data_IF_467560644977
#
_entry.id   IF_467560644977
#
_cell.length_a   1.000
_cell.length_b   1.000
_cell.length_c   1.000
_cell.angle_alpha   90.00
_cell.angle_beta   90.00
_cell.angle_gamma   90.00
#
_symmetry.space_group_name_H-M   'P 1'
#
loop_
_entity.id
_entity.type
_entity.pdbx_description
1 polymer ?
#
# COMPACT_ATOMS: atom_id res chain seq x y z
N UNK A 1 -31.40 13.69 50.68
CA UNK A 1 -31.40 13.40 48.98
C UNK A 1 -30.24 13.38 48.25
N UNK A 2 -30.28 11.86 48.52
CA UNK A 2 -28.72 11.00 47.95
C UNK A 2 -29.39 11.27 46.35
N UNK A 3 -28.71 11.73 45.38
CA UNK A 3 -28.79 11.67 44.10
C UNK A 3 -27.51 10.17 43.89
N UNK A 4 -28.33 9.08 43.17
CA UNK A 4 -27.86 8.05 42.66
C UNK A 4 -27.33 8.84 41.24
N UNK A 5 -26.24 8.64 40.99
CA UNK A 5 -25.58 8.76 39.47
C UNK A 5 -25.45 7.75 39.18
N UNK A 6 -26.40 6.91 38.47
CA UNK A 6 -26.46 5.65 37.59
C UNK A 6 -25.04 5.84 36.22
N UNK A 7 -24.16 5.75 36.30
CA UNK A 7 -22.99 5.50 35.39
C UNK A 7 -23.87 4.71 33.89
N UNK A 8 -24.01 4.80 33.28
CA UNK A 8 -24.66 4.23 31.92
C UNK A 8 -23.29 4.04 31.82
N UNK A 9 -23.28 2.30 31.62
CA UNK A 9 -21.91 1.99 31.16
C UNK A 9 -22.47 1.87 29.59
N UNK A 10 -21.41 2.46 28.86
CA UNK A 10 -21.43 2.25 26.86
C UNK A 10 -21.75 1.06 26.95
N UNK A 11 -22.65 0.35 26.57
CA UNK A 11 -22.55 -1.32 25.41
C UNK A 11 -21.58 -1.09 24.67
N UNK A 12 -20.68 -2.20 24.81
CA UNK A 12 -19.50 -1.82 24.12
C UNK A 12 -19.90 -2.34 22.37
N UNK A 13 -19.40 -1.04 21.60
CA UNK A 13 -19.80 -1.24 20.73
C UNK A 13 -19.01 -2.55 19.92
N UNK A 14 -19.54 -3.40 19.04
CA UNK A 14 -19.11 -4.78 18.54
C UNK A 14 -17.65 -4.66 17.92
N UNK A 15 -16.58 -4.94 17.52
CA UNK A 15 -15.36 -5.19 17.38
C UNK A 15 -15.62 -5.82 15.83
N UNK A 16 -15.94 -5.68 14.72
CA UNK A 16 -15.84 -6.62 14.25
C UNK A 16 -14.87 -6.57 13.27
N UNK A 17 -13.37 -6.14 13.62
CA UNK A 17 -11.91 -6.20 13.31
C UNK A 17 -11.87 -7.50 13.81
N UNK A 18 -12.29 -8.32 14.87
CA UNK A 18 -12.07 -9.63 15.59
C UNK A 18 -12.05 -11.09 14.67
N UNK A 19 -13.14 -10.79 13.34
CA UNK A 19 -13.47 -11.44 12.15
C UNK A 19 -13.01 -11.20 11.39
N UNK A 20 -11.57 -10.65 10.93
CA UNK A 20 -10.94 -10.63 10.08
C UNK A 20 -9.63 -11.51 10.19
N UNK A 21 -9.51 -12.00 9.28
CA UNK A 21 -7.91 -13.23 9.14
C UNK A 21 -7.81 -12.62 8.31
N UNK A 22 -6.56 -11.79 8.47
CA UNK A 22 -5.30 -11.24 6.82
C UNK A 22 -4.62 -11.98 6.20
N UNK A 23 -4.88 -13.44 6.95
CA UNK A 23 -3.93 -14.45 6.04
C UNK A 23 -4.79 -15.22 5.03
N UNK A 24 -5.76 -15.23 5.21
CA UNK A 24 -7.18 -15.73 4.06
C UNK A 24 -6.64 -15.28 2.72
N UNK A 25 -6.03 -16.41 1.62
CA UNK A 25 -5.91 -15.63 0.29
C UNK A 25 -4.17 -15.72 -0.08
N UNK A 26 -3.66 -15.43 1.44
CA UNK A 26 -2.23 -15.59 1.32
C UNK A 26 -1.21 -16.41 0.98
N UNK A 27 -1.90 -17.92 0.81
CA UNK A 27 -1.51 -18.82 0.51
C UNK A 27 -1.43 -19.22 -1.04
N UNK A 28 -0.44 -20.14 -1.52
CA UNK A 28 -0.64 -20.64 -2.89
C UNK A 28 -0.84 -19.30 -4.06
N UNK A 29 -2.24 -19.03 -4.61
CA UNK A 29 -2.33 -18.34 -5.86
C UNK A 29 -3.39 -17.22 -5.48
N UNK A 30 -3.43 -16.97 -4.25
CA UNK A 30 -4.47 -16.41 -3.59
C UNK A 30 -3.91 -14.85 -3.59
N UNK A 31 -2.65 -14.46 -3.41
CA UNK A 31 -2.15 -13.14 -3.73
C UNK A 31 -2.16 -11.96 -3.04
N UNK A 32 -2.69 -12.09 -1.89
CA UNK A 32 -2.64 -11.42 -0.54
C UNK A 32 -2.11 -10.95 0.11
N UNK A 33 -2.00 -10.27 0.73
CA UNK A 33 -1.03 -9.82 2.06
C UNK A 33 -1.43 -9.46 3.42
N UNK A 34 -0.46 -9.87 4.28
CA UNK A 34 -0.97 -10.06 5.95
C UNK A 34 -0.83 -8.45 6.33
N UNK A 35 0.01 -7.74 6.00
CA UNK A 35 0.33 -6.32 6.76
C UNK A 35 -0.89 -5.38 6.69
N UNK A 36 -0.27 -4.17 6.91
CA UNK A 36 -0.81 -3.18 7.77
C UNK A 36 -1.24 -1.78 6.88
N UNK A 37 -2.69 -1.80 6.58
CA UNK A 37 -3.35 -0.71 5.57
C UNK A 37 -4.20 0.14 6.31
N UNK A 38 -4.63 0.69 5.61
CA UNK A 38 -6.40 1.33 5.77
C UNK A 38 -7.10 1.38 4.58
N UNK A 39 -8.08 1.71 4.76
CA UNK A 39 -9.31 1.62 3.42
C UNK A 39 -9.13 2.64 2.31
N UNK A 40 -8.62 2.00 1.08
CA UNK A 40 -8.22 2.52 0.42
C UNK A 40 -7.19 3.76 -0.25
N UNK A 41 -6.12 2.94 0.91
CA UNK A 41 -4.86 3.84 1.10
C UNK A 41 -3.48 3.11 0.41
N UNK A 42 -2.94 4.23 -0.01
CA UNK A 42 -1.55 3.99 -0.74
C UNK A 42 -0.79 3.08 0.08
N UNK A 43 -0.65 3.21 1.32
CA UNK A 43 0.34 2.68 1.69
C UNK A 43 -0.06 1.67 1.94
N UNK A 44 0.24 0.45 1.99
CA UNK A 44 0.28 -0.96 2.91
C UNK A 44 1.63 -2.23 2.91
N UNK A 45 2.29 -1.75 4.09
CA UNK A 45 3.54 -2.21 4.10
C UNK A 45 3.34 -3.79 4.86
N UNK A 46 3.78 -4.50 4.63
CA UNK A 46 3.97 -5.92 4.34
C UNK A 46 5.07 -6.17 4.46
N UNK A 47 4.98 -7.94 5.13
CA UNK A 47 6.39 -8.67 5.01
C UNK A 47 6.33 -8.97 3.76
N UNK A 48 7.68 -9.21 3.14
CA UNK A 48 7.98 -10.00 1.87
C UNK A 48 8.64 -11.38 1.92
N UNK A 49 8.20 -12.01 1.95
CA UNK A 49 8.60 -13.81 1.38
C UNK A 49 9.21 -14.44 0.26
N UNK A 50 9.57 -13.43 -0.72
CA UNK A 50 9.75 -13.24 -1.85
C UNK A 50 9.41 -12.52 -3.06
N UNK A 51 9.92 -12.63 -4.20
CA UNK A 51 10.03 -11.36 -5.24
C UNK A 51 9.72 -11.65 -6.55
N UNK A 52 10.27 -12.89 -7.09
CA UNK A 52 10.16 -13.23 -7.73
C UNK A 52 9.52 -14.50 -8.26
N UNK A 53 8.50 -14.12 -9.64
CA UNK A 53 7.97 -15.39 -10.32
C UNK A 53 6.37 -15.20 -9.76
N UNK A 54 5.01 -15.66 -11.02
CA UNK A 54 3.93 -15.29 -10.28
C UNK A 54 3.45 -15.52 -8.93
N UNK A 55 4.05 -16.53 -8.34
CA UNK A 55 3.65 -17.02 -7.02
C UNK A 55 3.93 -15.50 -6.02
N UNK A 56 4.48 -14.62 -6.41
CA UNK A 56 4.91 -13.27 -5.24
C UNK A 56 4.71 -11.90 -6.12
N UNK A 57 3.24 -12.39 -6.81
CA UNK A 57 2.39 -11.28 -6.74
C UNK A 57 2.69 -10.44 -5.70
N UNK A 58 2.04 -10.83 -4.89
CA UNK A 58 2.01 -10.19 -3.67
C UNK A 58 3.00 -10.07 -2.17
N UNK A 59 4.47 -10.46 -2.71
CA UNK A 59 5.42 -10.65 -2.10
C UNK A 59 5.26 -11.65 -0.58
N UNK A 60 4.06 -11.62 -0.32
CA UNK A 60 4.05 -12.59 0.60
C UNK A 60 3.02 -14.07 0.42
N UNK A 61 4.00 -15.24 0.75
CA UNK A 61 3.30 -16.66 0.77
C UNK A 61 3.21 -16.76 2.41
N UNK A 62 2.01 -17.28 2.66
CA UNK A 62 1.57 -17.90 4.27
C UNK A 62 2.55 -19.32 4.23
N UNK A 63 3.14 -20.56 3.39
CA UNK A 63 3.81 -21.49 3.53
C UNK A 63 5.17 -21.14 3.57
N UNK A 64 5.78 -19.83 3.23
CA UNK A 64 7.52 -19.61 3.66
C UNK A 64 8.16 -19.25 5.22
N UNK A 65 8.99 -19.26 4.92
CA UNK A 65 9.58 -19.43 6.51
C UNK A 65 10.38 -18.55 6.35
N UNK A 66 11.10 -17.45 5.44
CA UNK A 66 12.27 -16.54 5.24
C UNK A 66 11.50 -15.26 5.16
N UNK A 67 11.70 -14.36 6.24
CA UNK A 67 11.14 -12.82 5.50
C UNK A 67 12.59 -11.94 5.06
N UNK A 68 12.11 -11.57 3.79
CA UNK A 68 13.30 -10.63 3.13
C UNK A 68 13.23 -9.09 3.70
N UNK A 69 12.24 -8.59 3.90
CA UNK A 69 11.71 -7.35 4.69
C UNK A 69 10.36 -7.01 4.85
N UNK A 70 9.92 -5.60 4.59
CA UNK A 70 8.96 -4.93 4.58
C UNK A 70 9.29 -4.15 3.35
N UNK A 71 8.23 -4.49 2.51
CA UNK A 71 7.54 -3.34 1.48
C UNK A 71 6.72 -1.79 1.78
N UNK A 72 6.16 -1.07 1.15
CA UNK A 72 5.31 0.18 1.49
C UNK A 72 4.05 -0.20 0.93
N UNK A 73 3.81 -0.44 -0.91
CA UNK A 73 3.29 -0.98 -1.66
C UNK A 73 3.04 -2.42 -1.66
N UNK A 74 1.62 -2.41 -2.28
CA UNK A 74 1.46 -3.91 -2.44
C UNK A 74 -0.05 -3.94 -3.39
N UNK A 75 0.07 -4.71 -4.60
CA UNK A 75 -1.11 -5.17 -5.16
C UNK A 75 -1.99 -6.57 -4.07
N UNK A 76 -3.36 -6.32 -4.09
CA UNK A 76 -4.26 -7.75 -3.44
C UNK A 76 -5.38 -7.81 -4.32
N UNK A 77 -4.71 -9.76 -4.52
CA UNK A 77 -5.60 -10.63 -5.31
C UNK A 77 -5.56 -10.38 -6.74
N UNK A 78 -4.42 -9.99 -6.99
CA UNK A 78 -4.23 -9.78 -8.60
C UNK A 78 -3.14 -10.57 -9.44
N UNK A 79 -2.73 -11.06 -10.12
CA UNK A 79 -2.11 -11.94 -10.83
C UNK A 79 -0.78 -11.52 -11.76
N UNK A 80 -0.64 -10.32 -10.76
CA UNK A 80 0.25 -9.27 -11.65
C UNK A 80 1.87 -8.30 -10.75
N UNK A 81 2.30 -8.40 -11.31
CA UNK A 81 3.86 -8.68 -10.92
C UNK A 81 4.33 -6.88 -10.97
N UNK A 82 3.83 -5.76 -10.03
CA UNK A 82 3.81 -4.80 -9.50
C UNK A 82 3.71 -3.94 -7.97
N UNK A 83 3.98 -2.90 -7.91
CA UNK A 83 4.16 -2.37 -6.70
C UNK A 83 5.27 -2.74 -5.73
N UNK A 84 5.30 -3.59 -4.36
CA UNK A 84 6.08 -3.49 -3.43
C UNK A 84 7.67 -2.98 -3.53
N UNK A 85 7.57 -1.76 -3.40
CA UNK A 85 8.53 -0.59 -3.64
C UNK A 85 9.03 -0.34 -2.12
N UNK A 86 10.50 0.06 -1.68
CA UNK A 86 10.80 0.73 -0.61
C UNK A 86 11.16 -0.12 0.61
N UNK A 87 11.93 -1.31 0.51
CA UNK A 87 12.02 -1.98 1.29
C UNK A 87 12.88 -2.03 2.08
N UNK A 88 12.29 -2.33 3.76
CA UNK A 88 12.98 -2.00 4.27
C UNK A 88 13.09 -3.42 5.85
N UNK A 89 14.28 -3.46 6.31
CA UNK A 89 14.76 -4.51 7.27
C UNK A 89 15.50 -4.28 8.12
N UNK A 90 15.25 -4.61 9.56
CA UNK A 90 15.99 -4.32 10.42
C UNK A 90 16.73 -5.89 10.57
N UNK A 91 18.04 -4.91 10.99
CA UNK A 91 19.58 -6.06 10.65
C UNK A 91 20.08 -5.91 12.10
N UNK A 92 20.92 -6.77 12.46
CA UNK A 92 22.03 -6.47 13.24
C UNK A 92 23.44 -7.84 13.34
N UNK A 93 24.48 -6.86 13.76
CA UNK A 93 26.25 -7.33 13.62
C UNK A 93 26.13 -6.95 12.13
N UNK A 94 27.02 -8.21 11.41
CA UNK A 94 27.87 -7.75 10.17
C UNK A 94 26.96 -8.18 9.10
N UNK A 95 25.68 -8.70 9.50
CA UNK A 95 24.98 -9.42 8.67
C UNK A 95 24.44 -9.27 7.56
N UNK A 96 24.05 -7.53 7.49
CA UNK A 96 24.04 -6.72 6.59
C UNK A 96 24.38 -6.81 5.04
N UNK A 97 26.05 -6.97 5.32
CA UNK A 97 27.18 -6.95 3.94
C UNK A 97 27.10 -7.45 2.52
N UNK A 98 26.05 -8.68 2.66
CA UNK A 98 25.37 -9.10 1.17
C UNK A 98 24.11 -9.37 1.21
N UNK A 99 23.85 -8.85 -0.44
CA UNK A 99 21.74 -7.60 -0.09
C UNK A 99 21.59 -9.16 0.18
N UNK A 100 21.52 -10.45 0.41
CA UNK A 100 20.74 -12.20 0.46
C UNK A 100 21.06 -12.71 2.03
N UNK A 101 22.15 -11.80 2.46
CA UNK A 101 22.10 -12.42 3.85
C UNK A 101 21.51 -11.23 5.19
N UNK A 102 20.44 -10.74 4.37
CA UNK A 102 19.86 -10.07 5.81
C UNK A 102 18.56 -10.77 5.80
N UNK A 103 17.86 -11.16 4.61
CA UNK A 103 17.12 -12.27 5.08
C UNK A 103 16.92 -12.85 6.48
N UNK A 104 15.60 -13.25 7.10
CA UNK A 104 15.27 -13.89 8.77
C UNK A 104 14.52 -14.91 8.61
N UNK A 105 14.78 -15.88 9.15
CA UNK A 105 14.02 -17.10 9.52
C UNK A 105 12.83 -16.30 10.60
N UNK A 106 11.38 -16.64 10.58
CA UNK A 106 10.50 -16.76 11.57
C UNK A 106 9.47 -17.72 12.13
N UNK A 107 9.08 -17.66 13.40
CA UNK A 107 8.51 -19.24 13.85
C UNK A 107 7.24 -18.49 13.21
N UNK A 108 5.89 -19.14 12.79
CA UNK A 108 4.95 -18.90 12.54
C UNK A 108 3.67 -18.57 13.76
N UNK A 109 3.98 -19.35 14.65
CA UNK A 109 3.49 -19.10 16.31
C UNK A 109 4.21 -17.39 16.58
N UNK A 110 5.22 -16.92 16.09
CA UNK A 110 5.28 -15.72 16.19
C UNK A 110 4.93 -14.37 15.70
N UNK A 111 3.94 -15.00 13.98
CA UNK A 111 3.53 -14.19 13.52
C UNK A 111 1.96 -13.78 13.87
N UNK A 112 1.93 -12.23 13.67
CA UNK A 112 0.46 -12.24 14.36
C UNK A 112 -0.26 -10.62 13.04
N UNK A 113 -1.05 -10.45 12.82
CA UNK A 113 -1.65 -9.88 11.84
C UNK A 113 -3.05 -9.44 11.95
N UNK A 114 -4.20 -8.03 12.20
CA UNK A 114 -5.05 -7.45 11.95
C UNK A 114 -5.31 -6.91 11.48
N UNK A 115 -6.46 -6.34 10.97
CA UNK A 115 -6.87 -4.61 10.08
C UNK A 115 -5.98 -3.56 10.67
N UNK A 116 -4.68 -3.22 10.01
CA UNK A 116 -4.24 -2.40 10.20
C UNK A 116 -2.99 -2.45 11.19
N UNK A 117 -2.48 -3.72 11.74
CA UNK A 117 -1.52 -3.92 12.15
C UNK A 117 -0.88 -4.98 12.05
N UNK A 118 0.39 -5.54 12.10
CA UNK A 118 1.08 -6.68 11.59
C UNK A 118 2.57 -6.83 12.86
N UNK A 119 2.80 -8.07 12.94
CA UNK A 119 3.90 -8.02 14.25
C UNK A 119 4.69 -9.27 13.69
N UNK A 120 5.64 -9.30 13.98
CA UNK A 120 6.56 -11.27 13.73
C UNK A 120 7.76 -10.74 14.54
N UNK A 121 8.53 -12.22 14.94
CA UNK A 121 9.92 -12.06 16.04
C UNK A 121 10.81 -12.48 14.14
N UNK A 122 11.62 -11.87 14.33
CA UNK A 122 12.98 -12.18 13.28
C UNK A 122 13.75 -12.95 13.53
N UNK A 123 14.06 -14.10 13.83
CA UNK A 123 15.23 -14.82 14.61
C UNK A 123 16.40 -14.77 14.80
N UNK A 124 16.46 -14.56 12.76
CA UNK A 124 18.33 -13.90 13.05
C UNK A 124 19.02 -13.17 13.19
N UNK A 125 18.37 -11.72 13.46
CA UNK A 125 18.76 -10.50 13.56
C UNK A 125 18.28 -10.26 15.20
N UNK A 126 17.26 -10.93 15.83
CA UNK A 126 16.71 -11.21 17.29
C UNK A 126 16.08 -9.63 17.18
N UNK A 127 15.01 -9.76 16.42
CA UNK A 127 14.25 -8.22 16.35
C UNK A 127 13.02 -8.53 16.09
N UNK A 128 12.12 -7.93 17.41
CA UNK A 128 10.91 -7.94 17.03
C UNK A 128 10.36 -6.88 16.36
N UNK A 129 9.78 -7.24 14.98
CA UNK A 129 9.03 -6.16 13.86
C UNK A 129 7.35 -5.80 14.25
N UNK A 130 7.31 -4.48 14.34
CA UNK A 130 5.76 -4.41 14.40
C UNK A 130 5.01 -2.84 13.54
N UNK A 131 4.29 -3.34 12.58
CA UNK A 131 3.85 -2.63 11.11
C UNK A 131 2.27 -1.83 12.21
N UNK A 132 2.35 -0.47 11.49
CA UNK A 132 0.94 -0.12 11.51
C UNK A 132 0.91 1.41 10.71
N UNK A 133 -0.51 1.62 9.84
CA UNK A 133 -0.37 2.67 8.63
C UNK A 133 -1.16 3.86 8.83
N UNK A 134 -1.12 4.84 8.03
CA UNK A 134 -2.42 6.13 7.49
C UNK A 134 -1.97 5.93 6.73
N UNK A 135 -2.79 6.69 6.46
CA UNK A 135 -3.52 6.68 4.07
C UNK A 135 -1.85 6.56 3.57
N UNK A 136 -1.12 7.36 4.07
CA UNK A 136 0.08 7.92 3.42
C UNK A 136 1.64 7.50 3.84
N UNK A 137 1.45 7.14 4.94
CA UNK A 137 2.82 6.63 5.74
C UNK A 137 2.56 5.56 6.70
N UNK A 138 3.26 5.11 6.53
CA UNK A 138 3.88 3.60 7.77
C UNK A 138 4.41 4.31 8.74
N UNK A 139 4.36 3.32 10.09
CA UNK A 139 5.48 3.39 11.08
C UNK A 139 5.20 2.23 11.77
N UNK A 140 7.02 2.04 11.47
CA UNK A 140 7.80 0.76 11.95
C UNK A 140 7.94 0.58 13.40
N UNK A 141 7.87 -0.22 14.13
CA UNK A 141 8.68 -0.09 15.53
C UNK A 141 9.69 -1.39 15.74
N UNK A 142 11.14 -1.91 15.85
CA UNK A 142 11.37 -2.45 15.68
C UNK A 142 12.38 -2.34 17.28
N UNK A 143 11.73 -3.74 18.04
CA UNK A 143 12.59 -3.93 19.50
C UNK A 143 13.45 -4.71 19.15
N UNK A 144 15.09 -4.66 19.72
CA UNK A 144 16.18 -4.95 19.08
C UNK A 144 16.73 -6.17 20.61
N UNK A 145 16.43 -7.49 20.52
CA UNK A 145 16.34 -8.29 21.35
C UNK A 145 17.72 -8.20 22.04
N UNK A 146 18.71 -7.96 20.99
CA UNK A 146 20.55 -7.63 21.18
C UNK A 146 20.80 -6.31 20.11
N UNK A 147 21.63 -5.93 21.28
CA UNK A 147 22.43 -4.58 20.93
C UNK A 147 23.43 -4.22 20.04
N UNK A 148 23.88 -5.23 19.23
CA UNK A 148 25.07 -5.62 18.60
C UNK A 148 25.12 -5.15 17.10
N UNK A 149 25.48 -3.82 17.19
CA UNK A 149 25.03 -2.96 15.78
C UNK A 149 23.82 -3.36 15.35
N UNK A 150 22.97 -2.61 15.87
CA UNK A 150 21.47 -2.43 15.61
C UNK A 150 21.19 -1.48 14.31
N UNK A 151 20.57 -2.11 13.03
CA UNK A 151 20.99 -1.40 12.04
C UNK A 151 19.56 -1.49 11.18
N UNK A 152 19.01 -0.96 10.40
CA UNK A 152 18.04 -0.93 9.24
C UNK A 152 18.68 -0.77 8.08
N UNK A 153 18.08 -2.13 7.11
CA UNK A 153 19.06 -1.81 5.94
C UNK A 153 17.56 -1.36 4.70
N UNK A 154 17.58 -0.38 4.33
CA UNK A 154 16.94 0.37 2.98
C UNK A 154 17.28 -0.35 2.03
N UNK A 155 16.39 -1.08 1.40
CA UNK A 155 16.71 -1.42 -0.35
C UNK A 155 15.64 -0.71 -1.38
N UNK A 156 16.13 0.11 -1.52
CA UNK A 156 15.88 0.63 -2.91
C UNK A 156 15.89 0.35 -4.33
N UNK A 157 16.35 -0.94 -4.78
CA UNK A 157 16.13 -1.62 -5.36
C UNK A 157 15.39 -2.62 -5.59
N UNK A 158 14.82 -3.29 -4.43
CA UNK A 158 13.61 -4.01 -4.44
C UNK A 158 12.12 -4.09 -4.73
N UNK A 159 11.34 -4.49 -5.59
CA UNK A 159 10.16 -4.78 -6.12
C UNK A 159 9.88 -6.31 -6.83
N UNK A 160 8.50 -6.39 -6.59
CA UNK A 160 8.14 -8.37 -7.38
C UNK A 160 8.86 -8.24 -8.77
N UNK A 161 8.91 -9.15 -9.35
CA UNK A 161 8.91 -9.24 -10.47
C UNK A 161 9.41 -10.96 -11.19
N UNK A 162 8.99 -11.12 -12.45
CA UNK A 162 8.33 -12.19 -13.75
C UNK A 162 9.67 -13.16 -13.26
N UNK A 163 11.17 -12.78 -13.72
CA UNK A 163 12.30 -13.34 -13.39
C UNK A 163 13.66 -12.51 -12.90
N UNK A 164 14.49 -13.38 -12.55
CA UNK A 164 15.95 -12.80 -12.02
C UNK A 164 16.54 -11.39 -13.20
N UNK A 165 16.48 -11.01 -14.28
CA UNK A 165 16.79 -10.33 -15.08
C UNK A 165 16.02 -8.86 -15.02
N UNK A 166 14.27 -8.91 -15.13
CA UNK A 166 13.58 -8.02 -14.54
C UNK A 166 14.34 -7.11 -13.16
N UNK A 167 14.10 -8.49 -12.38
CA UNK A 167 14.37 -7.95 -10.72
C UNK A 167 15.43 -6.89 -10.89
N UNK A 168 16.64 -7.41 -11.41
CA UNK A 168 18.13 -6.54 -11.74
C UNK A 168 17.53 -5.21 -12.35
N UNK A 169 16.42 -4.96 -13.49
CA UNK A 169 16.49 -3.66 -14.00
C UNK A 169 14.95 -3.25 -14.05
N UNK A 170 14.46 -3.39 -12.90
CA UNK A 170 13.57 -2.48 -13.13
C UNK A 170 13.35 -1.23 -12.65
N UNK A 171 14.64 -0.81 -11.80
CA UNK A 171 14.44 0.74 -11.21
C UNK A 171 15.65 0.79 -12.22
N UNK A 172 14.60 2.03 -12.97
CA UNK A 172 15.49 3.12 -14.05
C UNK A 172 16.52 4.26 -13.25
N UNK A 173 15.99 4.51 -12.32
CA UNK A 173 16.50 5.46 -10.91
C UNK A 173 16.40 5.69 -10.02
N UNK A 174 17.66 6.05 -9.16
CA UNK A 174 17.09 6.48 -7.56
C UNK A 174 18.22 7.48 -6.98
N UNK A 175 17.44 8.69 -6.56
CA UNK A 175 17.82 9.51 -5.63
C UNK A 175 17.68 9.49 -4.25
N UNK A 176 18.66 9.62 -3.42
CA UNK A 176 19.11 10.08 -1.96
C UNK A 176 19.12 11.14 -1.10
N UNK A 177 18.98 11.34 -0.17
CA UNK A 177 19.59 12.85 0.10
C UNK A 177 19.26 12.29 2.17
N UNK A 178 20.29 12.17 2.89
CA UNK A 178 20.34 12.46 4.31
C UNK A 178 20.16 14.34 4.43
N UNK A 179 19.20 14.63 4.83
CA UNK A 179 18.53 15.92 5.34
C UNK A 179 19.48 16.42 6.96
N UNK A 180 19.52 15.47 7.74
CA UNK A 180 19.83 14.94 8.54
C UNK A 180 20.09 13.88 8.93
N UNK A 181 20.64 13.83 10.47
CA UNK A 181 20.96 12.48 11.06
C UNK A 181 19.64 11.65 11.25
N UNK A 182 18.60 11.96 10.86
CA UNK A 182 17.38 11.09 11.17
C UNK A 182 16.98 11.21 10.08
N UNK A 183 16.97 11.78 9.31
CA UNK A 183 15.83 12.06 7.74
C UNK A 183 16.22 12.00 5.99
N UNK A 184 15.99 11.02 6.20
CA UNK A 184 16.37 10.34 4.45
C UNK A 184 15.14 10.57 4.02
N UNK A 185 14.98 11.46 2.53
CA UNK A 185 14.23 11.68 1.27
C UNK A 185 14.96 11.07 0.15
N UNK A 186 14.46 10.41 -0.75
CA UNK A 186 14.55 10.14 -1.88
C UNK A 186 13.44 9.96 -3.10
N UNK A 187 13.69 9.67 -4.25
CA UNK A 187 12.80 9.22 -5.57
C UNK A 187 13.48 7.94 -5.97
N UNK A 188 12.57 6.56 -6.34
CA UNK A 188 12.84 5.93 -6.90
C UNK A 188 11.64 5.84 -8.45
N UNK A 189 12.44 6.01 -9.80
CA UNK A 189 11.58 6.04 -10.66
C UNK A 189 11.67 4.08 -10.88
N UNK A 190 10.33 3.32 -11.16
CA UNK A 190 10.49 2.32 -10.81
C UNK A 190 9.51 1.73 -12.61
N UNK A 191 9.86 0.77 -13.35
CA UNK A 191 9.35 0.03 -14.59
C UNK A 191 9.05 -1.13 -14.55
N UNK A 192 7.52 -1.86 -14.35
CA UNK A 192 7.25 -3.28 -14.12
C UNK A 192 6.26 -3.36 -15.40
N UNK A 193 4.73 -3.04 -14.70
CA UNK A 193 4.12 -2.79 -16.18
C UNK A 193 3.65 -1.23 -16.70
N UNK A 194 3.84 -0.10 -15.67
CA UNK A 194 3.90 1.31 -16.09
C UNK A 194 5.18 2.00 -15.21
N UNK A 195 5.41 3.28 -16.12
CA UNK A 195 6.45 3.85 -15.05
C UNK A 195 6.06 4.46 -13.69
N UNK A 196 6.66 4.37 -12.75
CA UNK A 196 6.49 4.93 -12.01
C UNK A 196 7.25 5.80 -11.23
N UNK A 197 6.74 6.67 -10.29
CA UNK A 197 7.68 7.63 -9.59
C UNK A 197 7.21 7.86 -8.01
N UNK A 198 8.22 7.02 -7.30
CA UNK A 198 8.16 7.00 -5.51
C UNK A 198 8.66 8.04 -5.08
N UNK A 199 8.33 9.19 -4.43
CA UNK A 199 9.10 10.21 -3.77
C UNK A 199 8.54 9.83 -2.40
N UNK A 200 9.56 9.82 -1.61
CA UNK A 200 9.56 9.52 -0.40
C UNK A 200 10.64 10.08 1.13
N UNK A 201 10.37 10.87 1.94
CA UNK A 201 10.74 10.59 3.33
C UNK A 201 10.43 9.73 4.36
N UNK A 202 11.83 8.70 4.89
CA UNK A 202 12.11 8.23 5.65
C UNK A 202 12.70 9.08 7.41
N UNK A 203 11.92 8.96 8.12
CA UNK A 203 12.51 9.61 9.73
C UNK A 203 12.48 8.45 10.50
N UNK A 204 13.67 8.64 11.17
CA UNK A 204 14.32 8.02 12.66
C UNK A 204 13.66 8.62 13.74
N UNK A 205 13.63 7.60 14.93
CA UNK A 205 13.25 8.89 16.27
C UNK A 205 14.91 8.77 17.15
N UNK A 206 15.57 8.31 16.43
CA UNK A 206 17.13 8.16 16.67
C UNK A 206 17.94 8.61 15.61
N UNK A 207 19.07 8.90 16.26
CA UNK A 207 20.22 9.85 15.00
C UNK A 207 20.82 8.34 14.30
N UNK A 208 21.16 8.43 13.12
CA UNK A 208 22.08 7.20 12.34
C UNK A 208 23.45 8.00 12.72
N UNK A 209 24.19 6.70 13.47
CA UNK A 209 25.22 7.00 14.08
C UNK A 209 26.80 6.88 12.87
N UNK A 210 26.05 5.74 11.72
CA UNK A 210 26.60 5.45 10.43
C UNK A 210 26.34 4.73 8.88
N UNK A 211 26.51 5.43 8.19
CA UNK A 211 25.62 4.62 7.30
C UNK A 211 26.65 4.13 6.31
N UNK A 212 26.15 2.67 5.40
CA UNK A 212 26.89 2.13 4.46
C UNK A 212 26.09 1.68 3.54
N UNK A 213 25.94 2.40 2.21
CA UNK A 213 26.27 1.78 1.18
C UNK A 213 26.55 0.48 0.49
N UNK A 214 25.72 -0.75 -0.04
CA UNK A 214 26.46 -1.73 -0.15
C UNK A 214 26.84 -1.75 -1.66
N UNK A 215 27.18 -2.46 -2.51
CA UNK A 215 27.90 -2.71 -3.79
C UNK A 215 26.35 -2.68 -4.81
N UNK A 216 26.51 -2.54 -6.07
CA UNK A 216 25.19 -2.99 -6.64
C UNK A 216 25.96 -3.36 -8.17
N UNK A 217 25.04 -4.08 -8.68
CA UNK A 217 25.01 -5.02 -9.89
C UNK A 217 25.48 -3.66 -10.76
N UNK A 218 25.84 -3.64 -11.91
CA UNK A 218 25.95 -2.68 -13.28
C UNK A 218 24.71 -2.47 -13.52
N UNK A 219 23.55 -3.73 -13.27
CA UNK A 219 22.05 -3.34 -14.30
C UNK A 219 21.33 -2.89 -12.84
N UNK A 220 21.65 -2.71 -11.63
CA UNK A 220 20.98 -2.16 -11.00
C UNK A 220 21.24 -0.88 -10.65
N UNK A 221 19.78 -0.21 -10.67
CA UNK A 221 19.68 1.74 -10.48
C UNK A 221 19.58 1.83 -9.48
N UNK A 222 19.10 0.99 -8.29
CA UNK A 222 18.43 1.78 -6.93
C UNK A 222 19.89 1.61 -5.66
N UNK A 223 19.59 1.89 -4.66
CA UNK A 223 20.34 1.91 -4.07
C UNK A 223 20.15 0.54 -2.98
N UNK A 224 21.37 0.11 -2.43
CA UNK A 224 21.21 -0.71 -0.61
C UNK A 224 21.84 0.24 0.47
N UNK A 225 20.94 0.80 0.98
CA UNK A 225 21.60 1.46 2.45
C UNK A 225 21.90 0.66 3.48
N UNK A 226 22.20 0.52 4.51
CA UNK A 226 22.83 0.41 5.67
C UNK A 226 22.37 1.54 6.86
N UNK A 227 21.79 2.01 7.62
CA UNK A 227 21.84 2.69 8.85
C UNK A 227 21.70 2.48 10.04
N UNK A 228 22.94 2.66 10.58
CA UNK A 228 23.13 2.18 11.84
C UNK A 228 22.81 3.21 12.87
N UNK A 229 22.67 2.27 14.27
CA UNK A 229 21.96 3.07 15.60
C UNK A 229 23.17 2.55 16.98
N UNK A 230 23.16 3.47 17.61
CA UNK A 230 23.53 3.62 18.88
C UNK A 230 22.15 2.99 19.86
N UNK A 231 22.06 2.10 20.02
CA UNK A 231 21.12 1.37 20.81
C UNK A 231 21.48 0.12 21.92
N UNK A 232 20.85 0.12 23.33
CA UNK A 232 20.77 -0.53 24.00
C UNK A 232 20.08 -2.72 23.92
N UNK A 233 20.17 -3.32 24.39
CA UNK A 233 19.01 -4.58 24.37
C UNK A 233 18.02 -3.86 25.07
N UNK A 234 16.67 -4.64 24.43
CA UNK A 234 15.63 -4.28 24.26
C UNK A 234 14.88 -3.02 24.12
N UNK A 235 15.50 -1.92 23.45
CA UNK A 235 15.34 -0.61 23.14
C UNK A 235 14.30 -0.87 21.94
N UNK A 236 13.64 0.24 21.55
CA UNK A 236 12.43 0.28 20.21
C UNK A 236 13.36 1.85 19.20
N UNK A 237 13.79 0.91 18.40
CA UNK A 237 13.20 2.08 17.13
C UNK A 237 12.35 2.30 16.44
N UNK A 238 11.88 3.55 16.36
CA UNK A 238 10.68 3.57 15.72
C UNK A 238 10.99 4.39 14.21
N UNK A 239 10.73 4.38 12.97
CA UNK A 239 10.61 4.69 11.57
C UNK A 239 9.29 4.86 10.66
N UNK A 240 8.99 5.75 10.91
CA UNK A 240 8.28 6.68 9.30
C UNK A 240 8.41 6.25 8.02
N UNK A 241 7.94 6.01 7.20
CA UNK A 241 8.57 6.08 5.87
C UNK A 241 6.97 6.82 5.44
N UNK A 242 7.49 8.07 4.57
CA UNK A 242 5.79 8.58 4.02
C UNK A 242 5.96 8.89 2.66
N UNK A 243 5.19 8.24 1.44
CA UNK A 243 5.08 8.70 0.35
C UNK A 243 3.72 9.41 -0.65
N UNK A 244 5.07 10.02 -1.65
CA UNK A 244 3.91 10.93 -2.43
C UNK A 244 4.50 10.65 -4.13
N UNK A 245 3.19 10.62 -4.84
CA UNK A 245 3.60 10.13 -6.42
C UNK A 245 4.07 12.21 -7.10
N UNK A 246 3.91 12.88 -6.15
CA UNK A 246 4.70 14.54 -6.37
C UNK A 246 5.46 15.09 -6.27
N UNK A 247 6.11 14.64 -5.01
CA UNK A 247 7.76 14.81 -4.56
C UNK A 247 7.47 15.17 -3.84
N UNK A 248 9.07 15.15 -3.14
CA UNK A 248 9.15 14.73 -1.81
C UNK A 248 8.57 15.75 -0.48
N UNK A 249 8.59 17.11 -1.31
CA UNK A 249 7.15 17.78 -0.17
C UNK A 249 6.13 17.23 -0.19
N UNK A 250 5.30 16.83 -1.22
CA UNK A 250 4.49 16.34 -0.24
C UNK A 250 4.14 14.91 0.19
N UNK A 251 5.36 14.48 0.21
CA UNK A 251 5.63 12.79 1.00
C UNK A 251 6.13 13.37 2.24
N UNK A 252 6.55 14.51 2.78
CA UNK A 252 7.03 15.22 3.92
C UNK A 252 5.37 15.93 4.39
N UNK A 253 4.58 16.69 3.68
CA UNK A 253 3.30 16.88 4.16
C UNK A 253 2.12 16.13 4.47
N UNK A 254 2.36 14.83 3.83
CA UNK A 254 1.59 13.47 3.87
C UNK A 254 2.43 12.76 5.69
N UNK A 255 3.81 12.86 5.60
CA UNK A 255 3.76 12.52 7.23
C UNK A 255 3.30 13.33 8.10
N UNK A 256 3.66 15.19 8.24
CA UNK A 256 3.21 15.84 8.98
C UNK A 256 1.84 15.61 9.22
N UNK A 257 0.79 15.75 8.69
CA UNK A 257 -0.94 15.48 8.68
C UNK A 257 -1.33 14.73 9.29
N UNK A 258 -0.72 12.84 9.08
CA UNK A 258 -1.04 11.67 9.04
C UNK A 258 -0.46 10.95 10.77
N UNK A 259 1.03 11.54 10.73
CA UNK A 259 1.67 10.58 11.54
C UNK A 259 2.86 12.17 12.21
N UNK A 260 2.13 12.89 12.73
CA UNK A 260 3.36 14.22 13.40
C UNK A 260 3.94 13.36 14.13
N UNK A 261 4.00 13.06 15.37
CA UNK A 261 4.52 12.54 16.49
C UNK A 261 4.45 10.88 16.46
N UNK A 262 5.52 10.32 17.64
CA UNK A 262 6.36 8.84 17.35
C UNK A 262 5.18 8.36 18.23
N UNK A 263 3.63 8.43 18.29
CA UNK A 263 2.65 7.16 18.53
C UNK A 263 2.45 6.38 17.91
N UNK A 264 3.11 5.39 18.18
CA UNK A 264 2.44 4.00 17.37
C UNK A 264 1.43 3.01 17.70
N UNK A 265 0.93 3.20 19.23
CA UNK A 265 -0.67 3.00 19.47
C UNK A 265 -1.28 4.24 19.19
N UNK A 266 -1.36 5.17 19.12
CA UNK A 266 -2.28 6.11 18.72
C UNK A 266 -2.56 5.79 17.16
N UNK A 267 -1.37 5.27 16.26
CA UNK A 267 -1.68 5.29 14.91
C UNK A 267 -2.35 3.91 14.86
N UNK A 268 -1.90 2.65 15.32
CA UNK A 268 -2.58 2.13 15.21
C UNK A 268 -3.51 1.78 15.52
N UNK A 269 -4.35 2.20 17.06
CA UNK A 269 -5.62 2.49 17.09
C UNK A 269 -6.47 2.65 16.39
N UNK A 270 -6.12 4.50 15.74
CA UNK A 270 -6.72 4.58 14.47
C UNK A 270 -6.84 4.31 13.03
N UNK A 271 -6.12 3.20 12.95
CA UNK A 271 -6.22 2.01 11.76
C UNK A 271 -7.36 1.05 12.21
N UNK A 272 -7.48 0.54 13.00
CA UNK A 272 -8.28 -0.19 13.71
C UNK A 272 -9.81 0.56 14.20
N UNK A 273 -9.72 1.36 14.48
CA UNK A 273 -11.04 2.31 14.33
C UNK A 273 -11.92 2.43 13.17
N UNK A 274 -11.08 2.88 11.98
CA UNK A 274 -11.58 3.02 10.65
C UNK A 274 -11.62 1.84 9.99
N UNK A 275 -10.44 0.79 10.30
CA UNK A 275 -11.30 -0.61 9.80
C UNK A 275 -12.79 -1.34 10.74
N UNK A 276 -13.14 -1.40 11.54
CA UNK A 276 -14.26 -1.15 12.53
C UNK A 276 -15.67 -0.55 12.18
N UNK A 277 -15.11 0.50 11.75
CA UNK A 277 -16.23 1.78 11.33
C UNK A 277 -16.70 1.40 9.96
N UNK A 278 -15.47 0.81 9.24
CA UNK A 278 -16.15 0.12 7.86
C UNK A 278 -17.07 -0.90 7.90
N UNK A 279 -16.50 -1.95 8.93
CA UNK A 279 -16.60 -3.31 8.91
C UNK A 279 -18.11 -3.51 9.56
N UNK A 280 -18.09 -2.59 10.23
CA UNK A 280 -19.71 -2.51 11.26
C UNK A 280 -21.06 -2.10 10.39
N UNK A 281 -20.69 -1.63 9.37
CA UNK A 281 -21.58 -1.46 8.09
C UNK A 281 -22.76 -2.42 7.43
N UNK A 282 -22.14 -3.46 7.58
CA UNK A 282 -22.99 -4.75 8.16
C UNK A 282 -22.96 -5.45 9.15
N UNK A 283 -24.11 -6.26 9.53
CA UNK A 283 -24.29 -7.02 10.49
C UNK A 283 -24.29 -8.83 9.99
N UNK A 284 -24.09 -9.59 10.49
CA UNK A 284 -24.54 -10.88 9.65
C UNK A 284 -24.78 -11.40 10.95
N UNK A 285 -25.74 -12.49 11.08
CA UNK A 285 -25.53 -13.54 11.63
C UNK A 285 -24.92 -14.84 11.25
N UNK A 286 -24.40 -15.71 12.04
CA UNK A 286 -23.77 -17.08 11.32
C UNK A 286 -22.41 -17.83 12.21
N UNK A 287 -21.90 -18.80 12.35
CA UNK A 287 -21.18 -19.46 12.19
C UNK A 287 -19.85 -18.40 13.00
N UNK A 288 -19.03 -18.45 13.70
CA UNK A 288 -17.79 -18.07 13.25
C UNK A 288 -16.63 -18.09 11.86
N UNK A 289 -16.78 -18.85 11.73
CA UNK A 289 -16.21 -19.79 9.98
C UNK A 289 -17.12 -18.34 9.12
N UNK A 290 -18.34 -18.78 8.83
CA UNK A 290 -19.06 -17.26 8.02
C UNK A 290 -19.16 -15.97 7.70
N UNK A 291 -18.53 -15.61 9.51
CA UNK A 291 -17.98 -14.52 9.50
C UNK A 291 -16.76 -14.18 9.05
N UNK A 292 -15.41 -14.77 9.60
CA UNK A 292 -14.23 -14.80 9.32
C UNK A 292 -14.42 -14.70 7.65
N UNK A 293 -15.13 -15.36 6.89
CA UNK A 293 -15.07 -15.75 5.50
C UNK A 293 -15.77 -14.21 5.17
N UNK A 294 -16.58 -13.86 5.69
CA UNK A 294 -17.55 -12.60 5.45
C UNK A 294 -17.07 -11.26 5.55
N UNK A 295 -16.21 -11.36 6.47
CA UNK A 295 -15.81 -9.93 7.35
C UNK A 295 -14.54 -9.88 6.46
N UNK A 296 -13.51 -10.93 6.24
CA UNK A 296 -12.40 -11.03 5.47
C UNK A 296 -12.83 -10.73 3.85
N UNK A 297 -13.09 -11.25 2.99
CA UNK A 297 -13.71 -10.71 2.22
C UNK A 297 -14.42 -9.22 1.77
N UNK A 298 -15.10 -8.69 3.24
CA UNK A 298 -15.00 -7.63 2.86
C UNK A 298 -14.32 -6.26 2.96
N UNK A 299 -13.14 -6.89 4.42
CA UNK A 299 -11.56 -6.03 4.24
C UNK A 299 -11.08 -5.83 2.98
N UNK A 300 -11.13 -7.76 2.49
CA UNK A 300 -10.77 -7.13 1.06
C UNK A 300 -10.63 -6.33 0.19
N UNK A 301 -11.89 -6.63 -0.03
CA UNK A 301 -13.09 -5.37 -1.06
C UNK A 301 -12.37 -3.72 -0.77
N UNK A 302 -12.29 -3.12 0.44
CA UNK A 302 -11.45 -2.34 0.75
C UNK A 302 -10.32 -1.58 0.64
N UNK A 303 -9.61 -2.92 0.35
CA UNK A 303 -7.88 -2.59 0.44
C UNK A 303 -7.73 -1.10 -0.98
N UNK A 304 -8.13 -1.73 -2.23
CA UNK A 304 -7.98 -0.90 -3.39
C UNK A 304 -9.79 -0.59 -3.98
N UNK A 305 -9.66 0.56 -4.88
CA UNK A 305 -8.62 0.90 -5.39
C UNK A 305 -7.51 2.07 -4.50
N UNK A 306 -6.84 2.16 -4.24
CA UNK A 306 -6.13 3.22 -3.87
C UNK A 306 -6.23 4.22 -3.97
N UNK A 307 -6.01 5.64 -3.15
CA UNK A 307 -5.74 7.40 -3.06
C UNK A 307 -4.53 7.21 -3.50
N UNK A 308 -4.08 7.73 -4.41
CA UNK A 308 -2.94 8.14 -4.67
C UNK A 308 -2.50 9.67 -4.57
N UNK A 309 -3.19 10.53 -4.43
CA UNK A 309 -3.29 12.14 -4.70
C UNK A 309 -2.64 12.56 -2.99
N UNK A 310 -1.74 13.18 -2.83
CA UNK A 310 -1.44 13.48 -1.31
C UNK A 310 -2.71 14.07 -0.86
N UNK A 311 -2.35 14.05 0.55
CA UNK A 311 -3.34 14.73 1.31
C UNK A 311 -4.04 16.30 1.16
N UNK A 312 -2.98 17.06 0.26
CA UNK A 312 -4.08 18.22 -0.24
C UNK A 312 -4.51 17.94 -1.95
N UNK A 313 -4.35 17.01 -2.15
CA UNK A 313 -4.70 16.32 -3.10
C UNK A 313 -4.24 16.85 -4.79
N UNK A 314 -2.59 16.75 -4.58
CA UNK A 314 -1.97 17.03 -5.99
C UNK A 314 -1.44 15.66 -6.25
N UNK A 315 -1.76 15.05 -7.14
CA UNK A 315 -1.31 13.77 -7.92
C UNK A 315 -0.09 13.98 -8.82
N UNK A 316 0.43 13.12 -9.62
CA UNK A 316 1.25 12.91 -11.18
C UNK A 316 -0.20 11.85 -11.87
N UNK A 317 -0.68 12.36 -12.82
CA UNK A 317 -1.04 12.17 -13.55
C UNK A 317 -0.63 11.34 -14.41
N UNK A 318 -1.39 10.66 -15.99
CA UNK A 318 -1.18 9.85 -16.93
C UNK A 318 -0.18 9.85 -17.87
N UNK A 319 0.07 11.66 -18.14
CA UNK A 319 1.18 12.06 -18.93
C UNK A 319 2.48 12.93 -18.09
N UNK A 320 2.32 12.19 -16.64
CA UNK A 320 3.67 12.63 -15.69
C UNK A 320 3.58 13.96 -15.44
N UNK A 321 2.53 14.99 -15.38
CA UNK A 321 2.18 15.97 -14.82
C UNK A 321 1.74 16.01 -13.93
N UNK A 322 1.98 17.15 -12.53
CA UNK A 322 1.55 17.36 -11.41
C UNK A 322 0.39 18.00 -11.44
N UNK A 323 -0.47 17.35 -10.79
CA UNK A 323 -1.95 18.04 -10.96
C UNK A 323 -2.74 18.17 -9.80
N UNK A 324 -3.69 19.12 -9.66
CA UNK A 324 -4.73 18.55 -8.42
C UNK A 324 -6.36 17.98 -8.92
N UNK A 325 -6.56 16.51 -8.09
CA UNK A 325 -7.75 15.97 -8.08
C UNK A 325 -9.35 16.90 -8.26
N UNK A 326 -9.54 16.75 -8.65
CA UNK A 326 -10.96 17.86 -8.62
C UNK A 326 -11.78 18.01 -7.85
N UNK A 327 -12.05 16.86 -7.22
CA UNK A 327 -12.67 16.48 -5.73
C UNK A 327 -11.74 16.21 -4.26
N UNK A 328 -10.54 16.72 -4.66
CA UNK A 328 -9.68 16.29 -3.63
C UNK A 328 -8.96 15.16 -3.24
N UNK A 329 -9.50 13.70 -3.98
CA UNK A 329 -9.08 12.38 -4.03
C UNK A 329 -8.64 11.72 -5.40
N UNK A 330 -7.95 11.29 -5.97
CA UNK A 330 -7.74 10.80 -7.04
C UNK A 330 -7.16 9.24 -6.72
N UNK A 331 -7.93 8.39 -7.27
CA UNK A 331 -8.27 6.70 -6.85
C UNK A 331 -7.18 6.33 -8.05
N UNK A 332 -6.35 5.40 -7.62
CA UNK A 332 -5.96 4.16 -8.59
C UNK A 332 -5.90 2.72 -8.47
N UNK A 333 -5.30 1.76 -9.19
CA UNK A 333 -5.24 0.70 -9.21
C UNK A 333 -6.77 0.02 -8.94
N UNK A 334 -6.99 0.25 -10.51
CA UNK A 334 -8.62 0.19 -11.14
C UNK A 334 -8.24 -1.46 -11.61
N UNK A 335 -8.70 -2.62 -11.22
CA UNK A 335 -8.77 -3.90 -11.99
C UNK A 335 -10.70 -3.56 -12.29
N UNK A 336 -11.07 -2.69 -13.46
CA UNK A 336 -12.43 -2.95 -13.87
C UNK A 336 -12.50 -4.05 -14.09
N UNK A 337 -12.24 -5.01 -15.15
CA UNK A 337 -12.37 -5.85 -15.95
C UNK A 337 -13.30 -7.21 -14.82
N UNK A 338 -12.67 -6.87 -13.66
CA UNK A 338 -12.85 -7.94 -12.19
C UNK A 338 -13.89 -7.27 -11.43
N UNK A 339 -13.94 -5.55 -11.02
CA UNK A 339 -14.58 -5.09 -10.07
C UNK A 339 -15.92 -4.59 -10.52
N UNK A 340 -16.22 -4.49 -11.76
CA UNK A 340 -17.59 -3.95 -12.61
C UNK A 340 -19.09 -4.53 -12.14
N UNK A 341 -18.32 -6.07 -11.76
CA UNK A 341 -19.36 -7.00 -11.91
C UNK A 341 -20.42 -6.70 -10.49
N UNK A 342 -19.53 -6.95 -9.23
CA UNK A 342 -19.56 -7.01 -7.77
C UNK A 342 -19.07 -5.72 -6.80
N UNK A 343 -18.08 -5.42 -6.69
CA UNK A 343 -17.54 -4.65 -5.79
C UNK A 343 -17.92 -3.33 -5.87
N UNK A 344 -17.53 -2.56 -7.68
CA UNK A 344 -18.05 -1.33 -7.95
C UNK A 344 -19.87 -1.24 -7.34
N UNK A 345 -20.79 -2.00 -7.52
CA UNK A 345 -21.98 -1.80 -7.24
C UNK A 345 -21.66 -1.68 -5.46
N UNK A 346 -21.37 -3.27 -4.98
CA UNK A 346 -21.25 -2.49 -3.54
C UNK A 346 -20.48 -1.54 -2.87
N UNK A 347 -19.63 -1.11 -3.60
CA UNK A 347 -19.17 0.10 -3.41
C UNK A 347 -20.57 1.25 -2.75
N UNK A 348 -21.30 1.43 -4.23
CA UNK A 348 -22.20 2.26 -3.91
C UNK A 348 -23.13 2.43 -2.65
N UNK A 349 -23.07 1.13 -2.20
CA UNK A 349 -24.10 0.76 -0.76
C UNK A 349 -23.43 0.99 0.75
N UNK A 350 -22.08 0.05 0.08
CA UNK A 350 -21.37 0.40 1.61
C UNK A 350 -20.35 1.15 1.71
N UNK A 351 -19.38 2.12 0.72
CA UNK A 351 -19.17 3.46 0.98
C UNK A 351 -19.45 4.35 -0.24
N UNK A 352 -20.95 4.59 0.11
CA UNK A 352 -21.25 5.83 -0.71
C UNK A 352 -20.57 6.93 -0.83
N UNK A 353 -19.80 7.39 -0.21
CA UNK A 353 -18.66 8.65 0.37
C UNK A 353 -17.70 8.74 -0.70
N UNK A 354 -17.23 7.15 -1.27
CA UNK A 354 -15.93 7.19 -2.22
C UNK A 354 -16.32 7.20 -3.83
N UNK A 355 -17.73 6.92 -4.10
CA UNK A 355 -18.38 6.30 -5.24
C UNK A 355 -17.90 7.68 -6.19
N UNK A 356 -18.25 8.99 -5.81
CA UNK A 356 -18.07 9.94 -6.84
C UNK A 356 -16.86 10.08 -7.09
N UNK A 357 -15.92 10.12 -6.13
CA UNK A 357 -14.13 10.03 -6.03
C UNK A 357 -14.08 9.33 -6.99
N UNK A 358 -14.06 7.66 -7.00
CA UNK A 358 -14.19 6.89 -7.96
C UNK A 358 -13.91 7.07 -9.34
N UNK A 359 -15.14 7.72 -9.98
CA UNK A 359 -15.33 8.44 -11.36
C UNK A 359 -14.85 9.08 -11.18
N UNK A 360 -14.63 10.47 -10.69
CA UNK A 360 -13.69 11.90 -10.82
C UNK A 360 -12.29 10.84 -11.63
N UNK A 361 -11.81 10.00 -11.12
CA UNK A 361 -10.66 9.82 -11.04
C UNK A 361 -10.54 8.65 -12.20
N UNK A 362 -11.49 8.19 -12.81
CA UNK A 362 -11.23 7.17 -14.48
C UNK A 362 -11.93 8.28 -14.97
N UNK A 363 -12.50 9.43 -15.01
CA UNK A 363 -12.89 10.62 -15.87
C UNK A 363 -11.36 11.52 -16.17
N UNK A 364 -10.81 11.69 -14.97
CA UNK A 364 -9.99 12.85 -15.12
C UNK A 364 -8.75 11.55 -15.84
N UNK A 365 -8.61 10.43 -15.42
CA UNK A 365 -7.97 9.99 -16.41
C UNK A 365 -7.91 9.48 -17.60
N UNK A 366 -9.12 9.63 -18.43
CA UNK A 366 -9.60 9.72 -19.16
C UNK A 366 -9.62 10.65 -20.29
N UNK A 367 -9.43 11.91 -19.41
CA UNK A 367 -9.20 13.28 -20.27
C UNK A 367 -7.86 12.89 -20.57
N UNK A 368 -6.84 12.66 -19.60
CA UNK A 368 -5.51 12.87 -19.94
C UNK A 368 -5.16 11.65 -21.24
N UNK A 369 -5.22 10.21 -21.45
CA UNK A 369 -4.94 9.41 -22.16
C UNK A 369 -6.23 8.98 -23.13
N UNK A 370 -7.21 9.68 -23.11
CA UNK A 370 -8.08 9.61 -24.69
C UNK A 370 -9.57 8.97 -24.38
N UNK A 371 -8.92 8.00 -23.07
CA UNK A 371 -10.21 6.84 -23.05
C UNK A 371 -9.92 6.37 -21.32
N UNK A 372 -11.37 5.70 -21.47
CA UNK A 372 -11.53 5.12 -19.51
C UNK A 372 -10.48 4.31 -19.60
N UNK A 373 -9.80 4.21 -19.01
CA UNK A 373 -8.79 3.09 -18.16
C UNK A 373 -9.03 1.66 -18.30
N UNK A 374 -9.00 0.45 -18.57
CA UNK A 374 -9.18 -0.95 -18.75
C UNK A 374 -8.79 -1.61 -17.65
N UNK A 375 -7.33 -1.40 -17.12
CA UNK A 375 -6.35 -1.96 -15.70
C UNK A 375 -5.44 -0.56 -15.17
N UNK A 376 -6.33 0.27 -14.43
CA UNK A 376 -5.61 1.59 -14.36
C UNK A 376 -4.62 1.35 -13.31
N UNK A 377 -3.83 1.70 -13.09
CA UNK A 377 -2.21 1.59 -11.94
C UNK A 377 -1.01 2.54 -11.75
N UNK A 378 -1.21 3.05 -10.31
CA UNK A 378 -1.11 4.35 -10.00
C UNK A 378 -0.80 5.37 -11.14
N UNK A 379 -2.26 5.71 -11.50
CA UNK A 379 -2.70 7.11 -12.21
C UNK A 379 -2.34 6.40 -13.91
N UNK A 380 -1.75 5.28 -14.63
CA UNK A 380 -1.81 5.23 -15.55
C UNK A 380 -2.60 3.75 -16.19
N UNK A 381 -2.53 3.68 -17.61
CA UNK A 381 -3.16 2.72 -18.16
C UNK A 381 -1.92 1.54 -18.15
N UNK A 382 -2.34 0.18 -18.01
CA UNK A 382 -1.77 -0.98 -18.22
C UNK A 382 -1.58 -1.53 -19.32
N UNK A 383 -2.69 -1.23 -20.32
CA UNK A 383 -3.09 -1.99 -21.39
C UNK A 383 -3.01 -3.50 -21.27
N UNK A 384 -3.44 -3.90 -20.15
CA UNK A 384 -3.80 -5.23 -20.22
C UNK A 384 -4.94 -5.53 -20.18
N UNK A 385 -5.48 -7.31 -19.94
CA UNK A 385 -6.96 -7.01 -19.98
C UNK A 385 -7.98 -6.59 -21.01
N UNK A 386 -9.28 -6.82 -21.15
CA UNK A 386 -10.31 -6.89 -22.02
C UNK A 386 -11.53 -5.87 -21.97
N UNK A 387 -12.46 -5.14 -22.40
CA UNK A 387 -13.41 -4.77 -22.18
C UNK A 387 -13.57 -3.27 -21.53
N UNK A 388 -14.16 -2.39 -21.85
CA UNK A 388 -14.34 -1.28 -21.22
C UNK A 388 -15.79 -1.10 -20.21
N UNK A 389 -15.27 -1.42 -18.73
CA UNK A 389 -16.23 -1.67 -17.97
C UNK A 389 -16.03 -0.24 -16.87
N UNK A 390 -15.19 0.44 -16.89
CA UNK A 390 -15.70 1.99 -16.85
C UNK A 390 -16.68 3.03 -16.98
N UNK A 391 -16.85 2.20 -18.33
CA UNK A 391 -18.41 2.81 -18.32
C UNK A 391 -19.81 2.18 -17.68
N UNK A 392 -19.82 0.96 -17.41
CA UNK A 392 -20.67 0.61 -16.67
C UNK A 392 -20.62 0.94 -15.45
N UNK A 393 -19.59 1.13 -14.94
CA UNK A 393 -19.19 1.71 -13.93
C UNK A 393 -19.92 2.99 -13.09
N UNK A 394 -19.52 4.07 -14.53
CA UNK A 394 -19.68 5.68 -14.51
C UNK A 394 -21.48 5.77 -14.41
N UNK A 395 -21.62 4.99 -14.86
CA UNK A 395 -23.59 4.46 -15.67
C UNK A 395 -24.09 4.28 -14.73
N UNK A 396 -23.58 3.09 -13.82
CA UNK A 396 -24.16 2.71 -12.48
C UNK A 396 -24.17 4.07 -11.34
N UNK A 397 -22.95 4.80 -11.38
CA UNK A 397 -23.18 5.74 -10.02
C UNK A 397 -23.99 6.67 -10.79
N UNK A 398 -24.38 6.89 -11.68
CA UNK A 398 -24.83 8.09 -12.32
C UNK A 398 -26.33 7.67 -12.13
N UNK A 399 -27.00 6.57 -12.55
CA UNK A 399 -27.98 5.71 -12.66
C UNK A 399 -28.41 5.43 -11.33
N UNK A 400 -27.87 5.08 -9.94
CA UNK A 400 -27.71 5.40 -8.46
C UNK A 400 -27.98 6.62 -7.57
N UNK A 401 -27.99 7.70 -8.58
CA UNK A 401 -28.08 9.10 -8.24
C UNK A 401 -26.69 10.41 -7.29
N UNK A 402 -26.06 8.99 -7.81
CA UNK A 402 -24.32 9.65 -7.09
C UNK A 402 -24.43 11.06 -8.44
N UNK A 403 -24.08 12.37 -7.74
CA UNK A 403 -23.76 13.56 -8.55
C UNK A 403 -22.49 14.40 -8.12
N UNK A 404 -21.82 14.06 -7.65
CA UNK A 404 -20.25 14.22 -6.90
C UNK A 404 -19.44 14.54 -8.30
N UNK A 405 -20.02 14.26 -9.51
CA UNK A 405 -18.87 14.10 -10.24
C UNK A 405 -19.84 15.02 -12.06
N UNK A 406 -19.12 15.66 -12.60
CA UNK A 406 -19.72 16.40 -13.97
C UNK A 406 -19.92 15.45 -14.91
N UNK A 407 -21.63 15.23 -15.12
CA UNK A 407 -21.93 14.15 -16.17
C UNK A 407 -21.60 14.48 -17.57
N UNK A 408 -21.54 15.79 -17.88
CA UNK A 408 -21.01 15.94 -19.10
C UNK A 408 -20.09 15.38 -19.42
N UNK A 409 -18.91 16.06 -18.98
CA UNK A 409 -17.77 15.11 -19.04
C UNK A 409 -17.29 13.91 -19.10
N UNK A 410 -18.55 13.37 -17.90
CA UNK A 410 -18.25 12.30 -18.18
C UNK A 410 -18.98 10.99 -19.10
N UNK A 411 -19.56 12.14 -19.89
CA UNK A 411 -20.32 11.25 -21.28
C UNK A 411 -19.71 11.69 -22.12
N UNK A 412 -19.07 12.73 -22.34
CA UNK A 412 -17.45 12.90 -23.05
C UNK A 412 -16.69 12.03 -23.43
N UNK A 413 -16.00 11.24 -22.10
CA UNK A 413 -15.14 10.68 -21.98
C UNK A 413 -15.66 9.07 -22.59
N UNK A 414 -16.96 8.88 -21.85
CA UNK A 414 -17.75 7.37 -22.37
C UNK A 414 -17.62 7.25 -23.85
N UNK A 415 -18.09 8.64 -24.48
CA UNK A 415 -18.51 8.68 -25.88
C UNK A 415 -17.02 8.42 -26.73
N UNK A 416 -15.78 9.06 -26.35
CA UNK A 416 -14.68 9.32 -27.11
C UNK A 416 -14.12 7.95 -27.06
N UNK A 417 -14.27 6.90 -25.53
CA UNK A 417 -13.37 5.63 -25.53
C UNK A 417 -14.74 4.93 -26.45
N UNK A 418 -15.75 5.03 -27.08
CA UNK A 418 -16.80 4.39 -27.56
C UNK A 418 -17.04 4.52 -29.36
N UNK A 419 -16.55 5.31 -29.47
CA UNK A 419 -16.10 5.85 -31.12
C UNK A 419 -15.12 6.38 -31.68
N UNK A 420 -14.17 6.68 -30.68
CA UNK A 420 -12.76 6.96 -31.45
C UNK A 420 -12.01 5.75 -31.10
N UNK A 421 -11.15 5.35 -32.58
CA UNK A 421 -9.81 4.35 -31.99
C UNK A 421 -9.39 4.94 -31.86
N UNK A 422 -8.48 4.39 -30.91
CA UNK A 422 -7.12 4.91 -29.71
C UNK A 422 -6.17 3.51 -30.34
N UNK A 423 -5.45 4.29 -30.85
CA UNK A 423 -4.03 2.89 -31.46
C UNK A 423 -3.08 3.46 -30.07
N UNK A 424 -3.29 1.85 -29.27
CA UNK A 424 -2.54 1.71 -28.31
C UNK A 424 -0.91 1.39 -28.79
N UNK A 425 -0.01 1.43 -27.22
CA UNK A 425 1.74 1.74 -27.54
C UNK A 425 1.86 0.03 -27.86
N UNK A 426 1.12 -1.17 -27.87
CA UNK A 426 0.70 -2.39 -28.07
C UNK A 426 -0.26 -2.62 -29.27
N UNK A 427 0.28 -3.62 -30.51
CA UNK A 427 -0.74 -3.45 -31.34
C UNK A 427 -2.43 -4.16 -31.36
N UNK A 428 -2.77 -3.06 -30.15
CA UNK A 428 -4.03 -3.86 -29.21
C UNK A 428 -4.89 -2.60 -29.70
N UNK A 429 -6.47 -2.85 -30.16
CA UNK A 429 -7.14 -1.96 -30.26
C UNK A 429 -8.44 -1.94 -29.45
N UNK A 430 -8.19 -0.89 -28.58
CA UNK A 430 -9.88 -0.59 -27.67
C UNK A 430 -10.43 -0.11 -28.57
N UNK A 431 -11.08 -1.24 -29.04
CA UNK A 431 -12.35 -0.76 -30.52
C UNK A 431 -13.55 -1.47 -29.87
#
# INVERSE_FOLDING_TARGET
>A
LFGCSTTQQKTGETDYTQYVNTFIGAADNGHTFPGACRPFSMIQTSPVTGAIGWRYCSEYVYTDSLIWGFTQTHLNGTGCMDLGDILVMPVTGTRARAWDSYRSHFPKDKEAATPGYYTVELTDPGVKAELTASPHAALHRYTYHNADSASVLIDLQHGPAWNENQYHSQVQSCETNWEDAQTLTGHVRNSVWVNQDYFFVMKFNRPVIDTLYLPMAETEKGKRIIATFDMEPGEELLMKVAMSTTGVDGAKKNMEAEIADWNFEGVKQAAHDEWNNYLSRIEITGTDDEKTNFYTSFYHALIQPNQISDVDGWYRNAADSIVKAGNGAFYSTFSLWDTYRAAHPFYTLMVPEKVDGFVNSLVEQAEVQGFLPIWGLWGKETYTMIGNHGVSVIAEAYRKGFRGFDAERAFNVIKNTQTVSHKLKSDWDIG
#
